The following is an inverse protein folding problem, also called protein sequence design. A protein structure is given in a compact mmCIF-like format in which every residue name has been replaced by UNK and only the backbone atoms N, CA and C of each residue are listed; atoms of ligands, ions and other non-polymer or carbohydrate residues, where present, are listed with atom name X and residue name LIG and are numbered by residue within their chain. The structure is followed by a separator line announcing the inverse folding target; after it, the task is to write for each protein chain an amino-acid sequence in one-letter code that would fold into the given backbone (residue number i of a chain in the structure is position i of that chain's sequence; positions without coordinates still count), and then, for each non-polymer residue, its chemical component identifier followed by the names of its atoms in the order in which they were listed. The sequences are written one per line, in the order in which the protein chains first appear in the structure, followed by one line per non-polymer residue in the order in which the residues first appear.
data_IF_527837195354
#
_entry.id   IF_527837195354
#
_cell.length_a   1.000
_cell.length_b   1.000
_cell.length_c   1.000
_cell.angle_alpha   90.00
_cell.angle_beta   90.00
_cell.angle_gamma   90.00
#
_symmetry.space_group_name_H-M   'P 1'
#
loop_
_entity.id
_entity.type
_entity.pdbx_description
1 polymer ?
#
# COMPACT_ATOMS: atom_id res chain seq x y z
N UNK A 1 -18.64 -17.14 -6.65
CA UNK A 1 -18.80 -15.86 -7.08
C UNK A 1 -20.09 -15.67 -5.60
N UNK A 2 -20.86 -16.76 -5.04
CA UNK A 2 -21.95 -16.75 -4.21
C UNK A 2 -21.06 -16.70 -2.56
N UNK A 3 -19.55 -17.07 -2.77
CA UNK A 3 -18.85 -16.61 -1.34
C UNK A 3 -18.88 -15.52 -1.21
N UNK A 4 -18.26 -15.00 -2.36
CA UNK A 4 -17.40 -13.51 -2.00
C UNK A 4 -18.81 -12.25 -1.66
N UNK A 5 -20.25 -12.67 -2.09
CA UNK A 5 -21.60 -11.81 -2.09
C UNK A 5 -21.94 -11.89 -0.34
N UNK A 6 -21.40 -13.50 -0.13
CA UNK A 6 -21.96 -13.55 1.92
C UNK A 6 -20.97 -12.74 2.53
N UNK A 7 -19.85 -12.96 1.89
CA UNK A 7 -18.99 -12.18 2.75
C UNK A 7 -19.11 -10.48 2.97
N UNK A 8 -19.28 -10.07 1.82
CA UNK A 8 -19.66 -8.86 1.41
C UNK A 8 -21.10 -8.24 2.30
N UNK A 9 -22.07 -8.99 1.82
CA UNK A 9 -23.67 -9.31 3.24
C UNK A 9 -23.34 -9.07 4.72
N UNK A 10 -22.47 -10.04 5.09
CA UNK A 10 -22.08 -10.01 6.44
C UNK A 10 -21.15 -8.92 6.92
N UNK A 11 -20.24 -8.05 6.04
CA UNK A 11 -19.77 -7.50 6.29
C UNK A 11 -20.14 -5.49 6.28
N UNK A 12 -21.31 -5.50 5.58
CA UNK A 12 -22.24 -5.01 5.65
C UNK A 12 -23.10 -4.59 6.95
N UNK A 13 -23.86 -5.69 7.07
CA UNK A 13 -24.72 -6.54 8.19
C UNK A 13 -24.34 -5.82 9.67
N UNK A 14 -23.00 -6.03 9.64
CA UNK A 14 -22.05 -5.98 10.80
C UNK A 14 -21.76 -4.43 11.00
N UNK A 15 -21.51 -3.30 10.11
CA UNK A 15 -21.77 -1.96 10.24
C UNK A 15 -23.13 -1.15 10.54
N UNK A 16 -23.67 -2.02 10.12
CA UNK A 16 -25.23 -1.38 9.99
C UNK A 16 -25.84 -1.57 11.12
N UNK A 17 -25.70 -3.21 12.03
CA UNK A 17 -25.53 -3.03 13.39
C UNK A 17 -24.86 -2.38 14.23
N UNK A 18 -23.64 -2.16 13.86
CA UNK A 18 -22.22 -1.25 15.12
C UNK A 18 -23.49 0.52 14.78
N UNK A 19 -23.47 0.76 13.92
CA UNK A 19 -24.27 1.96 13.67
C UNK A 19 -25.71 2.34 14.51
N UNK A 20 -26.56 1.32 14.12
CA UNK A 20 -27.74 0.77 15.34
C UNK A 20 -27.49 0.90 16.67
N UNK A 21 -26.53 -0.16 17.28
CA UNK A 21 -26.63 -0.39 18.33
C UNK A 21 -25.91 0.58 19.20
N UNK A 22 -25.05 1.42 18.27
CA UNK A 22 -24.05 2.77 18.87
C UNK A 22 -24.20 3.81 19.38
N UNK A 23 -24.78 4.06 21.15
CA UNK A 23 -25.05 5.47 21.21
C UNK A 23 -24.19 6.90 21.02
N UNK A 24 -25.05 7.44 20.10
CA UNK A 24 -24.09 8.62 19.39
C UNK A 24 -24.73 9.77 20.56
N UNK A 25 -23.26 9.55 21.33
CA UNK A 25 -23.01 10.91 22.25
C UNK A 25 -21.88 11.84 21.34
N UNK A 26 -22.32 12.51 20.53
CA UNK A 26 -21.16 13.48 19.85
C UNK A 26 -20.78 14.45 20.71
N UNK A 27 -20.01 14.71 21.19
CA UNK A 27 -19.96 15.82 22.26
C UNK A 27 -18.75 16.82 20.90
N UNK A 28 -18.63 18.12 20.56
CA UNK A 28 -17.57 18.75 19.87
C UNK A 28 -16.24 18.39 20.25
N UNK A 29 -15.40 17.87 21.12
CA UNK A 29 -14.10 17.73 21.23
C UNK A 29 -14.10 15.82 21.27
N UNK A 30 -14.94 15.05 20.60
CA UNK A 30 -14.59 13.96 20.40
C UNK A 30 -14.58 13.82 18.75
N UNK A 31 -15.13 14.75 17.81
CA UNK A 31 -15.62 15.26 16.58
C UNK A 31 -13.87 15.69 16.28
N UNK A 32 -13.37 16.44 17.05
CA UNK A 32 -12.29 16.94 16.33
C UNK A 32 -11.02 16.26 16.76
N UNK A 33 -9.94 16.14 15.68
CA UNK A 33 -8.54 15.23 15.52
C UNK A 33 -7.79 15.23 16.85
N UNK A 34 -7.68 14.05 17.21
CA UNK A 34 -6.72 13.83 18.36
C UNK A 34 -5.77 14.93 18.51
N UNK A 35 -5.04 15.72 19.13
CA UNK A 35 -4.11 16.59 18.95
C UNK A 35 -3.32 16.45 20.79
N UNK A 36 -3.57 15.82 21.74
CA UNK A 36 -3.18 15.45 23.21
C UNK A 36 -3.74 16.78 23.61
N UNK A 37 -4.94 17.48 23.15
CA UNK A 37 -5.62 18.36 24.06
C UNK A 37 -4.78 20.03 23.66
N UNK A 38 -4.41 19.73 22.51
CA UNK A 38 -3.63 20.98 21.83
C UNK A 38 -4.64 21.49 20.72
N UNK A 39 -5.03 22.80 20.75
CA UNK A 39 -5.63 23.30 19.40
C UNK A 39 -4.76 23.37 17.97
N UNK A 40 -5.94 23.24 17.27
CA UNK A 40 -4.43 23.44 15.62
C UNK A 40 -4.37 24.74 15.27
N UNK A 41 -2.83 25.09 15.31
CA UNK A 41 -2.78 26.42 15.17
C UNK A 41 -2.83 26.52 13.71
N UNK A 42 -1.94 25.60 12.92
CA UNK A 42 -2.17 26.00 11.30
C UNK A 42 -2.54 24.92 10.74
N UNK A 43 -3.17 25.00 9.13
CA UNK A 43 -3.39 23.74 8.51
C UNK A 43 -1.64 22.78 8.50
N UNK A 44 -1.77 21.73 8.90
CA UNK A 44 -0.71 20.90 8.97
C UNK A 44 -0.47 20.23 7.57
N UNK A 45 -0.01 21.17 6.72
CA UNK A 45 0.68 20.05 5.36
C UNK A 45 1.55 19.12 5.56
N UNK A 46 1.72 17.96 5.38
CA UNK A 46 2.64 17.18 5.74
C UNK A 46 3.25 17.43 4.62
N UNK A 47 5.07 17.34 5.00
CA UNK A 47 5.93 17.77 4.21
C UNK A 47 6.36 16.14 3.71
N UNK A 48 6.00 16.20 2.29
CA UNK A 48 6.48 15.36 1.35
C UNK A 48 7.57 14.91 1.35
N UNK A 49 8.24 13.48 2.08
CA UNK A 49 9.26 13.01 2.03
C UNK A 49 9.57 12.58 0.68
N UNK A 50 10.46 12.63 -0.32
CA UNK A 50 10.43 12.36 -2.21
C UNK A 50 11.72 10.48 -1.63
N UNK A 51 12.18 10.36 -0.14
CA UNK A 51 12.03 8.89 0.21
C UNK A 51 11.23 8.18 0.14
N UNK A 52 9.87 8.36 0.34
CA UNK A 52 9.27 7.90 0.32
C UNK A 52 8.51 7.40 -0.97
N UNK A 53 8.49 8.20 -1.94
CA UNK A 53 7.97 8.35 -3.32
C UNK A 53 8.84 7.41 -3.88
N UNK A 54 10.44 7.47 -3.77
CA UNK A 54 11.26 6.39 -4.39
C UNK A 54 10.62 5.01 -3.96
N UNK A 55 10.71 4.83 -2.81
CA UNK A 55 10.40 3.09 -2.32
C UNK A 55 9.08 2.78 -3.16
N UNK A 56 7.99 3.74 -3.70
CA UNK A 56 6.59 3.30 -4.42
C UNK A 56 6.98 3.24 -5.69
N UNK A 57 8.42 3.83 -6.48
CA UNK A 57 8.61 3.71 -7.40
C UNK A 57 9.29 2.44 -7.80
N UNK A 58 10.36 1.65 -6.85
CA UNK A 58 10.48 1.17 -6.90
C UNK A 58 9.45 -0.61 -7.07
N UNK A 59 8.53 -0.09 -6.32
CA UNK A 59 7.33 -1.43 -5.83
C UNK A 59 6.83 -1.26 -7.22
N UNK A 60 6.48 -0.50 -8.09
CA UNK A 60 5.36 -0.30 -9.56
C UNK A 60 6.77 -1.19 -10.51
N UNK A 61 8.03 -0.84 -10.53
CA UNK A 61 8.50 -1.62 -11.46
C UNK A 61 8.71 -3.09 -10.76
N UNK A 62 9.06 -3.19 -9.65
CA UNK A 62 9.12 -4.84 -9.42
C UNK A 62 7.89 -5.58 -9.82
N UNK A 63 6.46 -4.93 -9.73
CA UNK A 63 5.39 -5.61 -9.83
C UNK A 63 4.96 -6.19 -11.05
N UNK A 64 5.56 -4.94 -11.76
CA UNK A 64 5.48 -5.22 -13.07
C UNK A 64 6.29 -6.38 -14.01
N UNK A 65 7.19 -6.68 -13.46
CA UNK A 65 8.79 -7.18 -13.42
C UNK A 65 7.76 -8.75 -13.42
N UNK A 66 7.13 -8.72 -12.24
CA UNK A 66 6.58 -9.88 -11.23
C UNK A 66 5.21 -10.79 -12.45
N UNK A 67 4.37 -9.73 -12.99
CA UNK A 67 3.80 -9.49 -13.89
C UNK A 67 3.89 -10.35 -15.28
N UNK A 68 5.29 -10.17 -15.73
CA UNK A 68 5.61 -9.99 -17.23
C UNK A 68 6.14 -11.37 -17.09
N UNK A 69 6.85 -12.29 -15.59
CA UNK A 69 7.38 -13.53 -15.48
C UNK A 69 6.14 -14.21 -15.37
N UNK A 70 5.23 -13.79 -14.76
CA UNK A 70 3.95 -14.89 -14.73
C UNK A 70 3.15 -15.22 -16.10
N UNK A 71 3.10 -14.42 -17.24
CA UNK A 71 2.73 -14.29 -18.32
C UNK A 71 3.94 -15.18 -19.07
N UNK A 72 4.78 -15.15 -19.05
CA UNK A 72 6.34 -15.86 -19.60
C UNK A 72 6.23 -17.21 -18.59
N UNK A 73 5.91 -17.46 -17.56
CA UNK A 73 6.08 -18.76 -17.20
C UNK A 73 4.89 -20.21 -18.07
N UNK A 74 3.83 -19.56 -18.57
CA UNK A 74 3.51 -20.59 -19.65
C UNK A 74 4.46 -21.04 -21.20
N UNK A 75 4.54 -20.15 -21.55
CA UNK A 75 5.77 -20.05 -22.51
C UNK A 75 7.00 -20.67 -22.15
N UNK A 76 7.86 -21.30 -23.21
CA UNK A 76 9.16 -22.14 -22.79
C UNK A 76 10.10 -21.49 -22.30
N UNK A 77 10.93 -22.86 -21.40
CA UNK A 77 12.18 -22.56 -20.53
C UNK A 77 12.82 -21.17 -20.56
N UNK A 78 13.32 -21.09 -21.70
CA UNK A 78 14.42 -20.12 -22.27
C UNK A 78 14.01 -18.44 -21.82
N UNK A 79 12.51 -17.99 -21.93
CA UNK A 79 11.88 -16.83 -21.67
C UNK A 79 11.68 -16.56 -20.20
N UNK A 80 11.59 -17.67 -19.62
CA UNK A 80 11.04 -17.47 -18.31
C UNK A 80 12.82 -17.61 -17.75
N UNK A 81 13.72 -17.90 -18.23
CA UNK A 81 15.12 -17.87 -17.87
C UNK A 81 15.56 -16.76 -18.36
N UNK A 82 15.51 -15.84 -19.13
CA UNK A 82 15.64 -14.54 -19.68
C UNK A 82 14.67 -13.30 -18.74
N UNK A 83 13.85 -13.67 -18.41
CA UNK A 83 13.24 -12.47 -17.26
C UNK A 83 13.78 -12.49 -15.68
N UNK A 84 13.88 -14.11 -15.10
CA UNK A 84 14.61 -14.09 -13.95
C UNK A 84 15.54 -13.77 -14.24
N UNK A 85 17.09 -13.41 -15.20
CA UNK A 85 17.90 -13.12 -15.02
C UNK A 85 17.60 -11.26 -15.49
N UNK A 86 16.59 -10.91 -15.82
CA UNK A 86 16.12 -9.41 -15.75
C UNK A 86 15.76 -8.72 -14.55
N UNK A 87 15.38 -9.40 -13.84
CA UNK A 87 14.72 -9.66 -12.41
C UNK A 87 15.82 -9.87 -11.78
N UNK A 88 16.94 -10.56 -11.50
CA UNK A 88 18.52 -10.32 -10.69
C UNK A 88 18.84 -9.05 -11.23
N UNK A 89 19.14 -8.70 -12.26
CA UNK A 89 19.75 -7.40 -12.74
C UNK A 89 19.57 -6.13 -12.25
N UNK A 90 17.91 -5.87 -12.50
CA UNK A 90 17.40 -4.83 -11.37
C UNK A 90 17.35 -4.83 -10.37
N UNK A 91 17.06 -6.32 -9.43
CA UNK A 91 17.10 -6.06 -8.05
C UNK A 91 19.19 -5.85 -7.76
N UNK A 92 19.83 -6.12 -8.20
CA UNK A 92 21.51 -5.61 -8.05
C UNK A 92 21.70 -4.47 -8.69
N UNK A 93 21.19 -3.82 -9.29
CA UNK A 93 21.31 -2.45 -9.97
C UNK A 93 20.97 -1.79 -8.45
N UNK A 94 19.54 -2.07 -8.10
CA UNK A 94 19.14 -1.10 -6.82
C UNK A 94 20.13 -1.60 -5.70
N UNK A 95 20.68 -2.63 -5.35
CA UNK A 95 21.67 -3.19 -4.50
C UNK A 95 22.92 -2.22 -4.30
N UNK A 96 23.80 -2.14 -5.51
CA UNK A 96 24.46 -1.27 -5.73
C UNK A 96 24.37 0.42 -5.80
N UNK A 97 23.09 0.84 -6.10
CA UNK A 97 22.93 2.26 -6.24
C UNK A 97 23.11 2.59 -4.93
N UNK A 98 22.75 2.09 -3.77
CA UNK A 98 22.71 2.45 -1.89
C UNK A 98 21.84 3.49 -2.61
N UNK A 99 20.72 3.26 -3.27
CA UNK A 99 19.67 4.38 -3.19
C UNK A 99 18.54 4.12 -1.92
N UNK A 100 18.63 2.81 -1.39
CA UNK A 100 17.71 2.71 -0.08
C UNK A 100 18.86 3.09 0.94
N UNK A 101 20.35 2.58 0.71
CA UNK A 101 21.39 3.42 2.38
C UNK A 101 20.75 4.88 2.33
N UNK A 102 20.33 4.78 3.95
CA UNK A 102 20.00 6.52 4.57
C UNK A 102 21.35 6.59 4.75
N UNK A 103 21.93 7.71 4.06
CA UNK A 103 22.89 8.72 4.23
C UNK A 103 22.00 9.99 4.29
N UNK A 104 22.16 10.16 5.74
CA UNK A 104 22.05 11.71 6.00
C UNK A 104 22.85 12.79 5.07
#
# INVERSE_FOLDING_TARGET
MVKILSFLLILVLLIMLNFMLSLFKSNVNSLKIFECGFEIFYWSKPKTSIHFFKVGLIFILFDLEFLFLLLLFKETKIYTLMVLSFIYFTIWLELVMKSYLWSN
#
